data_IF_351130930095
#
_entry.id   IF_351130930095
#
_cell.length_a   1.000
_cell.length_b   1.000
_cell.length_c   1.000
_cell.angle_alpha   90.00
_cell.angle_beta   90.00
_cell.angle_gamma   90.00
#
_symmetry.space_group_name_H-M   'P 1'
#
loop_
_entity.id
_entity.type
_entity.pdbx_description
1 polymer ?
#
# COMPACT_ATOMS: atom_id res chain seq x y z
N UNK A 1 -55.41 34.21 -3.30
CA UNK A 1 -55.20 34.16 -4.79
C UNK A 1 -53.56 33.86 -5.33
N UNK A 2 -54.02 32.11 -5.72
CA UNK A 2 -52.87 31.32 -6.25
C UNK A 2 -51.60 31.24 -5.72
N UNK A 3 -51.79 29.65 -4.72
CA UNK A 3 -50.21 29.19 -5.01
C UNK A 3 -50.08 28.50 -5.86
N UNK A 4 -49.29 29.48 -6.60
CA UNK A 4 -48.72 28.47 -7.56
C UNK A 4 -47.51 27.09 -7.22
N UNK A 5 -48.28 26.32 -7.01
CA UNK A 5 -47.71 24.86 -7.12
C UNK A 5 -46.43 24.82 -8.27
N UNK A 6 -45.21 25.45 -8.15
CA UNK A 6 -44.00 25.30 -8.27
C UNK A 6 -43.69 24.41 -9.56
N UNK A 7 -44.62 24.28 -10.57
CA UNK A 7 -44.16 23.02 -11.89
C UNK A 7 -42.51 22.96 -11.79
N UNK A 8 -41.85 22.04 -11.06
CA UNK A 8 -40.63 21.28 -11.35
C UNK A 8 -40.39 21.56 -12.44
N UNK A 9 -39.48 21.68 -13.11
CA UNK A 9 -38.89 22.06 -14.45
C UNK A 9 -38.29 20.44 -14.84
N UNK A 10 -38.80 20.03 -16.17
CA UNK A 10 -38.21 18.47 -16.28
C UNK A 10 -37.23 17.99 -16.06
N UNK A 11 -36.09 18.96 -16.66
CA UNK A 11 -34.83 19.43 -16.81
C UNK A 11 -34.41 19.29 -15.31
N UNK A 12 -34.94 19.79 -13.83
CA UNK A 12 -34.50 19.53 -12.72
C UNK A 12 -34.40 18.13 -12.15
N UNK A 13 -35.73 17.60 -12.46
CA UNK A 13 -35.84 16.16 -12.15
C UNK A 13 -34.79 14.92 -13.06
N UNK A 14 -34.40 15.02 -14.48
CA UNK A 14 -33.53 14.62 -14.86
C UNK A 14 -32.30 14.68 -14.19
N UNK A 15 -31.94 15.93 -13.54
CA UNK A 15 -30.49 16.06 -12.93
C UNK A 15 -30.07 15.28 -11.96
N UNK A 16 -31.73 15.16 -11.25
CA UNK A 16 -31.85 14.64 -9.96
C UNK A 16 -31.77 12.88 -10.06
N UNK A 17 -31.94 12.45 -11.07
CA UNK A 17 -32.17 10.94 -11.50
C UNK A 17 -30.77 10.77 -11.65
N UNK A 18 -30.03 11.53 -12.55
CA UNK A 18 -28.60 11.01 -12.60
C UNK A 18 -27.38 11.35 -11.36
N UNK A 19 -28.00 12.49 -10.50
CA UNK A 19 -27.16 12.62 -9.46
C UNK A 19 -26.97 11.35 -8.34
N UNK A 20 -28.57 10.55 -8.42
CA UNK A 20 -28.49 9.78 -7.38
C UNK A 20 -28.32 8.29 -8.15
N UNK A 21 -27.91 8.02 -9.37
CA UNK A 21 -26.88 7.27 -10.32
C UNK A 21 -25.58 7.11 -9.59
N UNK A 22 -24.93 8.47 -10.33
CA UNK A 22 -23.75 8.72 -9.94
C UNK A 22 -23.32 8.79 -8.02
N UNK A 23 -24.28 8.89 -7.56
CA UNK A 23 -24.05 8.63 -5.73
C UNK A 23 -23.71 7.06 -5.94
N UNK A 24 -25.03 6.61 -6.25
CA UNK A 24 -25.03 5.12 -6.60
C UNK A 24 -23.42 3.97 -7.13
N UNK A 25 -23.49 5.08 -7.90
CA UNK A 25 -21.91 4.35 -8.76
C UNK A 25 -20.71 4.41 -7.56
N UNK A 26 -21.03 6.13 -7.11
CA UNK A 26 -19.71 6.25 -6.32
C UNK A 26 -19.65 5.46 -5.02
N UNK A 27 -20.73 5.40 -4.32
CA UNK A 27 -20.62 4.50 -3.57
C UNK A 27 -20.49 2.73 -3.40
N UNK A 28 -20.48 2.20 -4.58
CA UNK A 28 -20.32 0.85 -4.70
C UNK A 28 -18.99 0.96 -5.27
N UNK A 29 -17.99 2.07 -6.10
CA UNK A 29 -17.05 2.10 -6.54
C UNK A 29 -15.64 2.31 -4.83
N UNK A 30 -16.24 3.28 -4.01
CA UNK A 30 -15.70 3.49 -2.45
C UNK A 30 -15.77 2.19 -1.65
N UNK A 31 -16.59 1.44 -1.89
CA UNK A 31 -16.88 0.12 -1.01
C UNK A 31 -15.90 -1.04 -2.03
N UNK A 32 -16.19 -1.21 -3.29
CA UNK A 32 -14.89 -1.77 -3.97
C UNK A 32 -13.33 -1.32 -3.39
N UNK A 33 -13.04 -0.23 -3.33
CA UNK A 33 -11.57 0.74 -3.20
C UNK A 33 -11.48 0.04 -1.93
N UNK A 34 -12.61 0.07 -0.69
CA UNK A 34 -12.00 -0.42 0.58
C UNK A 34 -11.74 -1.58 0.61
N UNK A 35 -12.56 -2.69 -0.25
CA UNK A 35 -11.66 -3.98 -0.23
C UNK A 35 -10.27 -4.57 -0.26
N UNK A 36 -10.04 -3.64 -1.55
CA UNK A 36 -9.18 -3.86 -2.11
C UNK A 36 -7.50 -3.26 -1.35
N UNK A 37 -8.52 -2.27 -0.91
CA UNK A 37 -7.01 -1.47 0.50
C UNK A 37 -7.68 -2.62 1.85
N UNK A 38 -7.90 -3.50 2.06
CA UNK A 38 -7.95 -4.31 3.09
C UNK A 38 -7.10 -5.28 2.95
N UNK A 39 -6.88 -5.83 1.64
CA UNK A 39 -6.34 -7.34 1.06
C UNK A 39 -5.21 -6.50 1.12
N UNK A 40 -4.77 -5.13 0.38
CA UNK A 40 -3.45 -4.86 0.24
C UNK A 40 -2.91 -4.41 1.50
N UNK A 41 -3.66 -4.23 2.70
CA UNK A 41 -3.08 -3.66 4.08
C UNK A 41 -2.43 -4.91 4.30
N UNK A 42 -3.19 -5.86 4.43
CA UNK A 42 -2.60 -7.67 5.12
C UNK A 42 -1.80 -8.05 4.37
N UNK A 43 -1.85 -7.48 3.05
CA UNK A 43 -0.81 -8.46 2.45
C UNK A 43 0.83 -7.42 2.33
N UNK A 44 0.56 -6.29 2.80
CA UNK A 44 1.92 -5.22 2.97
C UNK A 44 2.50 -5.88 4.56
N UNK A 45 1.65 -5.82 5.48
CA UNK A 45 1.81 -6.58 6.83
C UNK A 45 2.84 -7.98 6.80
N UNK A 46 2.60 -8.63 5.61
CA UNK A 46 3.13 -9.93 5.60
C UNK A 46 4.41 -10.33 4.68
N UNK A 47 4.48 -8.94 4.04
CA UNK A 47 5.42 -8.67 3.40
C UNK A 47 6.68 -8.21 4.38
N UNK A 48 6.26 -7.38 5.28
CA UNK A 48 6.84 -6.51 6.62
C UNK A 48 7.14 -7.93 7.10
N UNK A 49 6.58 -8.66 7.58
CA UNK A 49 7.70 -10.07 8.56
C UNK A 49 8.18 -10.78 7.62
N UNK A 50 8.00 -11.04 5.95
CA UNK A 50 8.67 -11.99 5.39
C UNK A 50 10.49 -10.80 5.34
N UNK A 51 10.48 -9.77 5.06
CA UNK A 51 11.61 -8.38 5.29
C UNK A 51 12.33 -8.80 6.28
N UNK A 52 11.73 -8.52 7.24
CA UNK A 52 12.24 -8.79 8.21
C UNK A 52 13.25 -9.66 9.06
N UNK A 53 12.16 -11.24 8.60
CA UNK A 53 12.72 -12.29 9.00
C UNK A 53 14.04 -12.61 7.25
N UNK A 54 14.17 -12.14 6.59
CA UNK A 54 15.38 -12.34 5.52
C UNK A 54 16.23 -11.20 5.79
N UNK A 55 16.28 -10.42 6.45
CA UNK A 55 17.84 -9.24 6.97
C UNK A 55 17.89 -10.12 8.18
N UNK A 56 17.16 -10.55 9.36
CA UNK A 56 17.70 -11.18 10.01
C UNK A 56 18.70 -12.50 10.21
N UNK A 57 17.75 -13.03 9.14
CA UNK A 57 18.60 -14.71 8.67
C UNK A 57 19.92 -14.51 7.92
N UNK A 58 19.79 -13.36 7.05
CA UNK A 58 20.95 -13.01 6.52
C UNK A 58 22.32 -12.21 7.32
N UNK A 59 21.54 -11.77 8.14
CA UNK A 59 22.71 -10.78 9.11
C UNK A 59 23.42 -12.17 10.21
N UNK A 60 22.58 -13.43 10.81
CA UNK A 60 23.32 -14.38 11.09
C UNK A 60 23.84 -15.30 10.43
N UNK A 61 23.62 -15.03 8.92
CA UNK A 61 24.37 -16.32 7.77
C UNK A 61 25.86 -15.67 8.05
N UNK A 62 25.93 -14.49 8.00
CA UNK A 62 26.93 -13.37 7.86
C UNK A 62 28.04 -13.59 8.88
N UNK A 63 27.17 -13.94 9.78
CA UNK A 63 28.21 -14.10 11.50
C UNK A 63 28.82 -15.39 11.65
N UNK A 64 27.64 -16.43 10.99
CA UNK A 64 28.35 -17.61 11.04
C UNK A 64 29.06 -17.98 10.04
N UNK A 65 29.15 -17.09 8.97
CA UNK A 65 30.11 -17.13 7.90
C UNK A 65 31.78 -16.52 8.56
N UNK A 66 31.51 -15.89 9.41
CA UNK A 66 32.62 -15.00 9.51
C UNK A 66 33.59 -15.92 10.66
N UNK A 67 32.71 -16.35 11.45
CA UNK A 67 33.09 -17.50 12.73
C UNK A 67 33.45 -18.95 12.17
N UNK A 68 33.37 -19.25 11.08
CA UNK A 68 33.81 -20.71 9.96
C UNK A 68 35.01 -20.46 9.80
N UNK A 69 35.27 -19.01 8.74
CA UNK A 69 36.48 -18.26 8.49
C UNK A 69 37.44 -18.28 9.58
N UNK A 70 37.21 -18.00 10.59
CA UNK A 70 37.97 -17.81 11.81
C UNK A 70 38.25 -18.94 12.43
N UNK A 71 37.46 -20.01 12.40
CA UNK A 71 38.20 -21.42 12.83
C UNK A 71 38.54 -21.92 11.73
N UNK A 72 38.76 -21.79 10.46
CA UNK A 72 39.40 -22.30 9.54
C UNK A 72 40.76 -21.74 9.10
N UNK A 73 41.17 -20.48 10.04
CA UNK A 73 42.42 -19.65 10.04
C UNK A 73 42.34 -18.92 9.36
N UNK A 74 41.24 -18.90 8.21
CA UNK A 74 41.37 -17.74 7.50
C UNK A 74 40.08 -16.48 7.88
N UNK A 75 40.06 -15.54 6.75
CA UNK A 75 39.34 -14.58 6.60
C UNK A 75 37.93 -14.56 6.09
N UNK A 76 36.75 -13.77 6.16
CA UNK A 76 35.44 -13.22 5.38
C UNK A 76 35.77 -12.06 4.96
N UNK A 77 35.48 -12.28 3.76
CA UNK A 77 35.48 -10.42 3.04
C UNK A 77 34.38 -9.95 2.93
N UNK A 78 34.11 -9.20 3.20
CA UNK A 78 32.51 -8.76 3.59
C UNK A 78 32.10 -8.22 1.46
N UNK A 79 30.86 -8.03 1.07
CA UNK A 79 30.50 -7.76 0.12
C UNK A 79 30.34 -6.40 -0.05
N UNK A 80 31.17 -5.17 -0.96
CA UNK A 80 30.82 -3.97 -1.18
C UNK A 80 29.67 -3.36 -1.00
N UNK A 81 29.38 -2.56 -0.81
CA UNK A 81 28.16 -2.08 -0.59
C UNK A 81 27.84 -1.15 -1.94
N UNK A 82 26.60 -1.17 -1.69
CA UNK A 82 25.83 -1.29 -3.15
C UNK A 82 25.45 0.11 -3.23
N UNK A 83 24.76 0.44 -2.35
CA UNK A 83 23.72 1.72 -2.01
C UNK A 83 24.51 3.11 -1.29
N UNK A 84 24.38 4.17 -1.83
CA UNK A 84 25.38 5.47 -0.99
C UNK A 84 23.64 6.32 -0.91
N UNK A 85 23.44 6.75 0.16
CA UNK A 85 22.46 7.75 0.52
C UNK A 85 23.33 8.86 0.33
N UNK A 86 22.79 10.32 -0.56
CA UNK A 86 23.60 11.54 -0.44
C UNK A 86 22.17 12.28 0.11
N UNK A 87 22.89 13.70 1.25
CA UNK A 87 22.03 14.18 1.98
C UNK A 87 22.74 15.80 1.54
N UNK A 88 22.25 15.92 0.71
CA UNK A 88 22.31 17.67 0.28
C UNK A 88 21.82 18.84 0.90
N UNK A 89 22.88 19.48 1.24
CA UNK A 89 22.08 20.85 2.48
C UNK A 89 21.41 22.18 1.78
#
# INVERSE_FOLDING_TARGET
>A
MVESKVVVPESVLKKRKREEEWALEKKQNAEAAKKKNAENRKLIFKRAEQYSKEYAEKEKELISLKREAKLKGGFYVDPEANLKLLIIK
#
